data_IF_119894157830
#
_entry.id   IF_119894157830
#
_cell.length_a   1.000
_cell.length_b   1.000
_cell.length_c   1.000
_cell.angle_alpha   90.00
_cell.angle_beta   90.00
_cell.angle_gamma   90.00
#
_symmetry.space_group_name_H-M   'P 1'
#
loop_
_entity.id
_entity.type
_entity.pdbx_description
1 polymer ?
#
# COMPACT_ATOMS: atom_id res chain seq x y z
N UNK A 1 9.10 18.05 22.26
CA UNK A 1 7.86 17.92 21.90
C UNK A 1 6.67 16.59 21.27
N UNK A 2 7.61 16.48 19.83
CA UNK A 2 6.96 15.29 19.45
C UNK A 2 7.32 13.85 19.90
N UNK A 3 8.54 13.60 20.48
CA UNK A 3 8.80 12.27 21.47
C UNK A 3 7.67 12.05 21.76
N UNK A 4 7.14 12.98 23.15
CA UNK A 4 5.94 12.75 24.17
C UNK A 4 4.99 12.63 23.57
N UNK A 5 4.72 13.61 22.34
CA UNK A 5 3.25 12.82 21.53
C UNK A 5 3.21 11.66 20.83
N UNK A 6 4.19 11.24 20.14
CA UNK A 6 4.69 9.76 20.00
C UNK A 6 4.62 8.74 21.56
N UNK A 7 5.20 8.85 22.18
CA UNK A 7 5.24 7.96 22.98
C UNK A 7 3.73 8.09 24.25
N UNK A 8 2.63 9.24 24.11
CA UNK A 8 1.46 9.34 24.81
C UNK A 8 0.39 8.72 23.58
N UNK A 9 0.65 9.15 22.25
CA UNK A 9 0.02 7.60 20.93
C UNK A 9 0.36 6.22 21.05
N UNK A 10 1.34 5.98 21.64
CA UNK A 10 2.02 4.61 21.81
C UNK A 10 1.42 3.56 22.77
N UNK A 11 2.05 4.65 23.79
CA UNK A 11 1.26 4.05 25.33
C UNK A 11 0.45 3.69 25.25
N UNK A 12 -1.31 4.48 24.42
CA UNK A 12 -2.36 4.46 25.06
C UNK A 12 -2.80 3.68 24.00
N UNK A 13 -2.27 3.64 22.49
CA UNK A 13 -2.37 2.12 22.20
C UNK A 13 -2.52 1.01 22.48
N UNK A 14 -1.39 0.65 22.80
CA UNK A 14 -0.44 -0.71 23.60
C UNK A 14 -1.38 -0.74 24.69
N UNK A 15 -1.90 0.33 25.85
CA UNK A 15 -2.85 0.33 26.86
C UNK A 15 -4.48 -0.15 26.47
N UNK A 16 -4.35 0.32 25.49
CA UNK A 16 -6.10 -0.27 25.45
C UNK A 16 -6.93 -0.92 23.56
N UNK A 17 -5.69 -1.23 22.92
CA UNK A 17 -5.97 -1.65 22.11
C UNK A 17 -4.57 -2.42 21.38
N UNK A 18 -3.75 -3.14 21.97
CA UNK A 18 -2.56 -4.02 21.51
C UNK A 18 -3.08 -4.81 20.75
N UNK A 19 -2.25 -5.49 19.63
CA UNK A 19 -2.66 -6.22 18.99
C UNK A 19 -3.94 -5.67 17.68
N UNK A 20 -4.69 -4.97 18.04
CA UNK A 20 -5.67 -4.59 17.16
C UNK A 20 -5.61 -3.68 16.08
N UNK A 21 -5.85 -2.84 15.11
CA UNK A 21 -5.37 -2.18 13.86
C UNK A 21 -5.68 -0.71 14.06
N UNK A 22 -6.43 -0.56 15.26
CA UNK A 22 -6.34 1.20 15.98
C UNK A 22 -7.34 1.43 17.00
N UNK A 23 -7.09 2.74 17.57
CA UNK A 23 -7.17 2.88 18.63
C UNK A 23 -8.51 4.06 18.56
N UNK A 24 -9.63 4.05 19.33
CA UNK A 24 -10.68 4.58 19.54
C UNK A 24 -10.77 5.27 20.89
N UNK A 25 -9.85 6.43 21.11
CA UNK A 25 -9.11 7.55 22.32
C UNK A 25 -10.01 7.62 23.19
N UNK A 26 -11.18 8.23 22.91
CA UNK A 26 -12.41 8.80 23.88
C UNK A 26 -12.59 7.32 24.37
N UNK A 27 -13.22 5.99 23.54
CA UNK A 27 -13.82 5.11 24.20
C UNK A 27 -12.87 4.41 25.07
N UNK A 28 -11.63 4.28 24.59
CA UNK A 28 -10.55 3.59 25.09
C UNK A 28 -10.56 1.97 24.88
N UNK A 29 -10.77 1.67 23.34
CA UNK A 29 -11.56 0.64 22.68
C UNK A 29 -10.28 0.32 21.35
N UNK A 30 -10.06 -0.47 20.76
CA UNK A 30 -9.53 -1.01 19.68
C UNK A 30 -10.59 -0.52 18.97
N UNK A 31 -10.53 -0.24 17.11
CA UNK A 31 -10.98 -0.38 16.66
C UNK A 31 -10.31 -1.74 15.34
N UNK A 32 -11.51 -1.67 14.52
CA UNK A 32 -11.26 -2.83 13.25
C UNK A 32 -11.58 -2.17 11.78
N UNK A 33 -10.91 -1.06 11.38
CA UNK A 33 -11.66 -0.80 9.73
C UNK A 33 -11.44 -2.07 8.79
N UNK A 34 -12.73 -1.84 8.14
CA UNK A 34 -13.13 -3.06 7.20
C UNK A 34 -11.96 -2.99 6.09
N UNK A 35 -11.17 -1.78 6.28
CA UNK A 35 -10.18 -1.74 4.96
C UNK A 35 -8.98 -2.76 5.24
N UNK A 36 -8.59 -3.34 6.35
CA UNK A 36 -7.46 -4.31 7.06
C UNK A 36 -8.26 -5.89 6.80
N UNK A 37 -9.34 -5.94 6.28
CA UNK A 37 -10.44 -6.91 6.78
C UNK A 37 -9.83 -7.92 7.95
N UNK A 38 -9.40 -9.01 8.17
CA UNK A 38 -9.46 -9.27 9.82
C UNK A 38 -7.68 -9.50 9.55
N UNK A 39 -6.50 -8.81 9.21
CA UNK A 39 -4.99 -8.70 9.66
C UNK A 39 -5.40 -7.86 10.69
N UNK A 40 -4.28 -8.10 11.68
CA UNK A 40 -4.11 -7.12 12.95
C UNK A 40 -2.87 -6.41 12.76
N UNK A 41 -3.25 -5.56 13.85
CA UNK A 41 -1.74 -5.00 14.33
C UNK A 41 -1.29 -3.79 13.20
N UNK A 42 -2.17 -2.83 12.33
CA UNK A 42 -2.10 -1.83 11.09
C UNK A 42 -1.41 -0.87 12.25
N UNK A 43 -1.60 -0.40 13.61
CA UNK A 43 -1.00 0.61 13.81
C UNK A 43 0.48 0.22 14.58
N UNK A 44 0.55 -0.97 15.02
CA UNK A 44 1.69 -1.72 15.17
C UNK A 44 2.92 -1.64 14.07
N UNK A 45 2.66 -1.99 12.83
CA UNK A 45 3.77 -2.25 11.81
C UNK A 45 3.41 -0.58 11.28
N UNK A 46 3.07 0.30 11.03
CA UNK A 46 3.07 1.19 10.76
C UNK A 46 3.68 2.21 11.45
N UNK A 47 3.63 2.40 12.84
CA UNK A 47 4.83 2.49 13.84
C UNK A 47 5.93 2.15 14.20
N UNK A 48 6.48 0.85 13.07
CA UNK A 48 7.82 0.29 13.65
C UNK A 48 9.15 1.43 13.11
N UNK A 49 8.88 2.05 11.80
CA UNK A 49 9.84 2.90 11.64
C UNK A 49 10.26 4.25 12.53
N UNK A 50 8.97 4.69 12.84
CA UNK A 50 8.77 6.08 13.88
C UNK A 50 9.18 5.48 15.08
N UNK A 51 9.44 4.79 15.91
CA UNK A 51 9.36 4.18 16.82
C UNK A 51 11.50 4.40 16.88
N UNK A 52 11.68 3.69 15.75
CA UNK A 52 12.69 2.90 15.36
C UNK A 52 13.86 4.67 15.22
N UNK A 53 13.63 5.51 14.47
CA UNK A 53 14.07 6.84 14.38
C UNK A 53 13.67 7.16 15.46
N UNK A 54 12.85 7.41 16.62
CA UNK A 54 12.45 8.08 16.93
C UNK A 54 13.63 7.97 18.73
N UNK A 55 14.08 6.48 18.49
CA UNK A 55 14.92 5.84 19.42
C UNK A 55 14.01 5.12 20.38
N UNK A 56 12.85 4.72 20.03
CA UNK A 56 11.87 3.91 21.13
C UNK A 56 12.49 2.70 21.27
N UNK A 57 13.19 2.63 21.51
CA UNK A 57 14.04 0.62 21.51
C UNK A 57 13.28 -0.18 21.63
N UNK A 58 13.12 -0.26 22.96
CA UNK A 58 11.77 -1.10 23.47
C UNK A 58 10.40 -1.18 23.36
N UNK A 59 9.78 -0.10 23.00
CA UNK A 59 8.59 -0.07 22.23
C UNK A 59 8.79 -0.83 20.96
N UNK A 60 9.92 -0.58 20.12
CA UNK A 60 9.82 -0.88 18.94
C UNK A 60 10.34 -2.72 19.38
N UNK A 61 11.04 -2.78 19.88
CA UNK A 61 11.43 -4.20 20.40
C UNK A 61 9.99 -5.53 20.52
N UNK A 62 9.04 -4.52 21.48
CA UNK A 62 8.23 -5.11 21.88
C UNK A 62 7.16 -5.36 20.55
N UNK A 63 7.03 -4.36 19.77
CA UNK A 63 6.79 -4.30 18.47
C UNK A 63 7.22 -5.22 17.18
N UNK A 64 8.22 -5.69 17.33
CA UNK A 64 9.12 -6.38 16.56
C UNK A 64 8.98 -8.03 17.02
N UNK A 65 8.00 -8.63 18.45
CA UNK A 65 7.75 -9.41 18.91
C UNK A 65 6.92 -9.99 18.92
N UNK A 66 5.90 -9.04 18.64
CA UNK A 66 4.32 -9.34 18.75
C UNK A 66 4.02 -9.49 16.91
N UNK A 67 4.74 -8.75 15.80
CA UNK A 67 5.14 -8.73 14.46
C UNK A 67 5.72 -10.62 14.02
N UNK A 68 6.52 -11.07 15.01
CA UNK A 68 7.27 -12.66 14.81
C UNK A 68 6.27 -13.12 15.52
N UNK A 69 5.52 -13.08 16.54
CA UNK A 69 4.71 -13.79 17.18
C UNK A 69 3.07 -14.15 16.59
N UNK A 70 2.25 -12.75 16.17
CA UNK A 70 0.88 -12.71 15.94
C UNK A 70 0.65 -11.96 14.20
N UNK A 71 1.30 -11.61 13.88
CA UNK A 71 1.15 -11.09 12.53
C UNK A 71 1.33 -12.47 11.14
N UNK A 72 -0.06 -12.90 11.01
CA UNK A 72 -0.93 -13.99 10.46
C UNK A 72 -1.60 -12.83 8.74
N UNK A 73 -1.30 -13.38 7.55
CA UNK A 73 -1.97 -13.10 6.76
C UNK A 73 -2.59 -14.20 5.78
N UNK A 74 -2.78 -14.93 6.47
CA UNK A 74 -3.60 -16.31 6.40
C UNK A 74 -5.18 -16.20 6.88
N UNK A 75 -5.83 -15.18 6.66
CA UNK A 75 -7.25 -14.48 7.21
C UNK A 75 -7.87 -14.80 5.81
N UNK A 76 -9.27 -15.40 6.42
CA UNK A 76 -10.42 -15.36 5.18
C UNK A 76 -11.35 -14.10 5.37
N UNK A 77 -10.54 -12.68 4.92
CA UNK A 77 -11.34 -11.71 4.96
C UNK A 77 -10.85 -10.94 3.60
N UNK A 78 -11.89 -9.79 2.99
CA UNK A 78 -11.38 -8.95 1.89
C UNK A 78 -10.77 -7.67 2.37
N UNK A 79 -9.80 -7.43 1.90
CA UNK A 79 -8.91 -6.34 1.89
C UNK A 79 -8.32 -5.24 0.94
N UNK A 80 -8.62 -3.98 1.08
CA UNK A 80 -8.01 -2.87 0.62
C UNK A 80 -6.64 -3.42 -0.17
N UNK A 81 -6.15 -3.59 -1.20
CA UNK A 81 -4.91 -3.70 -1.42
C UNK A 81 -4.17 -2.36 -1.91
N UNK A 82 -4.44 -1.70 -2.03
CA UNK A 82 -3.68 -0.05 -1.59
C UNK A 82 -3.59 0.21 -0.21
N UNK A 83 -4.25 0.24 0.73
CA UNK A 83 -3.99 0.18 1.91
C UNK A 83 -2.99 -0.25 2.84
N UNK A 84 -3.33 -2.00 2.59
CA UNK A 84 -2.19 -2.92 2.98
C UNK A 84 -0.93 -2.83 2.23
N UNK A 85 -0.87 -2.70 1.25
CA UNK A 85 0.63 -1.94 0.15
C UNK A 85 0.98 -0.89 1.01
N UNK A 86 0.76 0.22 1.20
CA UNK A 86 1.66 1.51 1.58
C UNK A 86 1.48 1.33 3.33
N UNK A 87 0.70 0.65 3.70
CA UNK A 87 1.00 0.62 5.40
C UNK A 87 1.79 -0.42 5.82
N UNK A 88 1.17 -1.83 5.64
CA UNK A 88 2.18 -3.15 6.09
C UNK A 88 3.39 -3.24 5.15
N UNK A 89 3.03 -3.13 4.22
CA UNK A 89 3.90 -3.80 3.12
C UNK A 89 5.02 -2.67 3.45
N UNK A 90 4.79 -1.30 3.19
CA UNK A 90 5.59 0.02 3.18
C UNK A 90 5.80 0.07 4.86
N UNK A 91 5.51 -0.05 5.72
CA UNK A 91 5.93 -0.14 7.14
C UNK A 91 7.17 -1.32 7.64
N UNK A 92 6.97 -2.56 6.79
CA UNK A 92 7.23 -3.75 7.11
C UNK A 92 8.71 -3.58 6.34
N UNK A 93 8.76 -2.86 5.07
CA UNK A 93 10.46 -2.45 4.01
C UNK A 93 10.72 -1.91 5.01
N UNK A 94 10.25 -0.16 5.62
CA UNK A 94 10.94 0.59 6.01
C UNK A 94 11.73 0.21 7.24
N UNK A 95 10.82 -0.64 8.23
CA UNK A 95 11.39 -1.16 9.52
C UNK A 95 12.64 -2.42 8.96
N UNK A 96 12.81 -3.09 7.97
CA UNK A 96 14.25 -3.88 7.24
C UNK A 96 14.89 -2.92 7.20
N UNK A 97 14.76 -1.94 6.24
CA UNK A 97 15.91 -1.02 5.92
C UNK A 97 16.56 -0.36 6.69
N UNK A 98 15.48 0.00 7.89
CA UNK A 98 16.39 0.80 9.33
C UNK A 98 17.26 0.16 10.48
N UNK A 99 16.19 -1.37 10.65
CA UNK A 99 16.82 -2.53 11.52
C UNK A 99 17.49 -3.36 11.28
N UNK A 100 17.82 -3.68 10.03
CA UNK A 100 18.23 -5.27 9.54
C UNK A 100 18.03 -6.64 9.84
N UNK A 101 16.61 -6.58 10.52
CA UNK A 101 16.01 -7.59 11.28
C UNK A 101 15.20 -8.14 10.19
N UNK A 102 15.35 -9.71 9.70
CA UNK A 102 14.98 -10.19 8.63
C UNK A 102 13.54 -10.84 8.92
N UNK A 103 13.33 -10.59 10.35
CA UNK A 103 11.53 -10.89 10.27
C UNK A 103 10.37 -10.05 9.70
N UNK A 104 10.94 -8.65 9.47
CA UNK A 104 10.36 -7.55 8.81
C UNK A 104 10.72 -7.77 6.92
N UNK A 105 11.49 -8.10 6.50
CA UNK A 105 11.57 -8.93 4.79
C UNK A 105 10.97 -10.01 5.32
N UNK A 106 11.11 -10.85 5.52
CA UNK A 106 9.65 -12.29 5.31
C UNK A 106 8.84 -12.09 4.88
N UNK A 107 8.29 -10.84 6.24
CA UNK A 107 7.05 -10.81 6.29
C UNK A 107 6.03 -9.76 5.34
N UNK A 108 7.10 -8.58 5.08
CA UNK A 108 6.82 -8.06 3.78
C UNK A 108 6.66 -9.22 2.16
N UNK A 109 7.45 -9.98 1.28
CA UNK A 109 7.30 -10.35 0.88
C UNK A 109 6.37 -11.18 1.09
N UNK A 110 6.00 -12.09 2.45
CA UNK A 110 5.09 -12.97 2.42
C UNK A 110 3.24 -12.50 1.97
N UNK A 111 3.57 -10.83 2.23
CA UNK A 111 2.30 -10.39 2.81
C UNK A 111 2.47 -10.12 0.73
N UNK A 112 3.37 -9.18 0.29
CA UNK A 112 3.30 -8.99 -1.62
C UNK A 112 2.93 -10.36 -2.41
N UNK A 113 3.36 -11.20 -1.99
CA UNK A 113 3.07 -12.51 -2.38
C UNK A 113 1.30 -12.72 -2.80
N UNK A 114 0.97 -12.61 -1.30
CA UNK A 114 -0.55 -12.78 -1.56
C UNK A 114 -1.14 -11.78 -1.89
N UNK A 115 -0.60 -10.95 -2.28
CA UNK A 115 -1.27 -9.93 -2.77
C UNK A 115 -1.44 -9.82 -4.62
N UNK A 116 -0.58 -10.75 -4.84
CA UNK A 116 -0.15 -11.27 -6.43
C UNK A 116 -1.90 -11.21 -7.05
N UNK A 117 -2.40 -11.67 -6.41
CA UNK A 117 -3.96 -12.55 -7.40
C UNK A 117 -5.08 -11.35 -7.22
N UNK A 118 -4.74 -10.01 -7.06
CA UNK A 118 -5.02 -8.77 -7.40
C UNK A 118 -4.85 -8.57 -8.35
N UNK A 119 -3.98 -8.56 -9.32
CA UNK A 119 -3.55 -8.68 -10.84
C UNK A 119 -3.84 -9.55 -11.74
N UNK A 120 -5.13 -10.43 -11.75
CA UNK A 120 -5.65 -10.88 -11.96
C UNK A 120 -6.78 -10.56 -13.17
N UNK A 121 -6.27 -9.32 -14.12
CA UNK A 121 -7.34 -9.06 -14.51
C UNK A 121 -7.03 -9.05 -15.97
N UNK A 122 -8.15 -8.80 -16.94
CA UNK A 122 -7.37 -8.86 -18.50
C UNK A 122 -6.78 -8.00 -19.18
N UNK A 123 -6.68 -7.11 -18.19
CA UNK A 123 -5.30 -5.86 -18.26
C UNK A 123 -4.59 -5.65 -17.66
N UNK A 124 -4.08 -6.53 -16.10
CA UNK A 124 -3.56 -6.66 -15.25
C UNK A 124 -3.91 -4.79 -14.55
N UNK A 125 -4.52 -4.70 -14.63
CA UNK A 125 -4.96 -3.50 -13.87
C UNK A 125 -5.68 -3.99 -12.71
N UNK A 126 -4.99 -3.43 -10.97
CA UNK A 126 -5.61 -4.80 -9.80
C UNK A 126 -7.36 -4.11 -9.94
N UNK A 127 -7.40 -5.09 -9.20
CA UNK A 127 -9.04 -5.50 -8.33
C UNK A 127 -8.77 -4.10 -7.45
N UNK A 128 -9.55 -3.36 -6.59
CA UNK A 128 -9.19 -2.57 -5.10
C UNK A 128 -9.30 -3.17 -4.10
N UNK A 129 -10.09 -4.62 -3.69
CA UNK A 129 -10.05 -5.05 -2.72
C UNK A 129 -9.92 -6.78 -3.44
N UNK A 130 -9.58 -7.43 -2.22
CA UNK A 130 -8.64 -8.92 -2.16
C UNK A 130 -9.29 -9.80 -1.42
N UNK A 131 -9.85 -10.71 -1.68
CA UNK A 131 -9.99 -11.84 0.00
C UNK A 131 -8.52 -12.36 -0.64
N UNK A 132 -7.37 -12.34 1.05
CA UNK A 132 -6.34 -12.69 1.16
C UNK A 132 -5.79 -14.23 1.02
N UNK A 133 -7.27 -15.08 1.09
CA UNK A 133 -7.33 -16.65 1.49
C UNK A 133 -7.90 -17.64 0.37
N UNK A 134 -8.52 -17.13 -0.64
CA UNK A 134 -9.51 -16.76 -1.88
C UNK A 134 -8.38 -16.71 -3.06
N UNK A 135 -7.92 -15.86 -2.98
CA UNK A 135 -7.39 -14.78 -4.16
C UNK A 135 -8.25 -14.30 -5.21
N UNK A 136 -9.43 -14.05 -4.21
CA UNK A 136 -10.65 -13.82 -4.96
C UNK A 136 -10.49 -12.10 -5.02
N UNK A 137 -10.86 -11.58 -6.06
CA UNK A 137 -10.79 -9.64 -5.91
C UNK A 137 -11.53 -9.11 -6.61
N UNK A 138 -11.93 -8.45 -6.39
CA UNK A 138 -13.28 -7.05 -7.07
C UNK A 138 -13.01 -5.76 -6.88
N UNK A 139 -14.04 -5.09 -7.64
CA UNK A 139 -13.86 -3.30 -7.03
C UNK A 139 -14.78 -2.90 -6.05
N UNK A 140 -14.60 -1.45 -5.77
CA UNK A 140 -15.71 -1.11 -4.99
C UNK A 140 -17.18 -1.22 -5.40
N UNK A 141 -18.19 -1.25 -4.34
CA UNK A 141 -19.37 -1.42 -5.12
C UNK A 141 -19.96 0.12 -5.76
N UNK A 142 -19.79 0.75 -5.61
CA UNK A 142 -19.88 2.32 -5.76
C UNK A 142 -19.20 2.53 -6.97
N UNK A 143 -18.36 2.41 -7.43
CA UNK A 143 -16.97 2.96 -8.48
C UNK A 143 -17.56 2.82 -9.44
N UNK A 144 -17.61 4.10 -10.31
CA UNK A 144 -17.97 3.93 -11.53
C UNK A 144 -17.56 3.18 -12.61
N UNK A 145 -18.67 2.58 -12.92
CA UNK A 145 -18.74 1.31 -13.65
C UNK A 145 -17.93 0.13 -13.45
N UNK A 146 -17.72 -0.72 -12.36
CA UNK A 146 -16.88 -1.48 -11.86
C UNK A 146 -15.45 -1.03 -11.79
N UNK A 147 -15.00 0.43 -12.18
CA UNK A 147 -13.71 0.70 -12.55
C UNK A 147 -13.03 0.25 -10.97
N UNK A 148 -11.62 0.61 -11.46
CA UNK A 148 -10.44 0.79 -10.43
C UNK A 148 -10.05 1.90 -10.06
N UNK A 149 -9.77 2.24 -8.78
CA UNK A 149 -9.36 3.40 -8.65
C UNK A 149 -7.76 4.54 -8.88
N UNK A 150 -7.32 4.91 -9.42
CA UNK A 150 -6.21 5.55 -9.97
C UNK A 150 -5.34 5.63 -8.76
N UNK A 151 -5.65 6.19 -7.78
CA UNK A 151 -5.05 6.65 -6.94
C UNK A 151 -4.46 5.23 -5.99
N UNK A 152 -5.40 4.25 -6.09
CA UNK A 152 -5.50 2.69 -5.51
C UNK A 152 -4.46 2.06 -6.33
N UNK A 153 -4.13 1.98 -7.56
CA UNK A 153 -3.26 1.03 -8.73
C UNK A 153 -2.30 1.77 -8.77
N UNK A 154 -2.26 3.15 -8.83
CA UNK A 154 -1.32 3.95 -9.12
C UNK A 154 -0.08 3.75 -7.63
N UNK A 155 -0.78 3.66 -6.67
CA UNK A 155 -0.08 4.01 -5.51
C UNK A 155 1.01 2.79 -5.12
N UNK A 156 1.24 1.71 -5.71
CA UNK A 156 1.90 0.29 -5.57
C UNK A 156 3.37 0.28 -5.56
N UNK A 157 3.73 1.55 -6.78
CA UNK A 157 5.20 0.97 -7.22
C UNK A 157 6.29 0.97 -6.94
N UNK A 158 6.62 1.97 -5.46
CA UNK A 158 7.78 2.31 -4.64
C UNK A 158 7.72 0.50 -3.78
N UNK A 159 6.73 0.00 -3.30
CA UNK A 159 6.63 -1.21 -2.53
C UNK A 159 6.63 -2.51 -3.53
N UNK A 160 6.53 -2.55 -4.49
CA UNK A 160 6.17 -3.48 -5.68
C UNK A 160 7.98 -3.32 -6.12
N UNK A 161 8.71 -2.54 -6.69
CA UNK A 161 9.85 -2.60 -7.04
C UNK A 161 11.10 -3.16 -5.65
N UNK A 162 10.81 -2.85 -4.40
CA UNK A 162 11.63 -3.51 -3.30
C UNK A 162 11.43 -4.61 -3.26
N UNK A 163 9.80 -4.95 -3.19
CA UNK A 163 9.66 -6.50 -3.19
C UNK A 163 10.35 -7.30 -4.32
N UNK A 164 10.36 -6.85 -5.33
CA UNK A 164 11.16 -7.31 -6.48
C UNK A 164 12.77 -7.79 -6.17
N UNK A 165 13.36 -6.20 -5.75
CA UNK A 165 14.74 -6.03 -5.05
C UNK A 165 15.23 -7.35 -4.08
N UNK A 166 14.33 -7.15 -2.66
CA UNK A 166 14.52 -8.06 -1.81
C UNK A 166 14.40 -9.53 -2.11
N UNK A 167 13.57 -9.89 -2.97
CA UNK A 167 13.05 -11.56 -3.34
C UNK A 167 13.77 -11.81 -4.12
N UNK A 168 14.46 -11.52 -5.01
CA UNK A 168 14.81 -11.45 -6.36
C UNK A 168 13.98 -12.20 -7.45
N UNK A 169 12.63 -12.02 -6.86
CA UNK A 169 11.27 -12.37 -7.82
C UNK A 169 11.22 -11.00 -8.91
N UNK A 170 11.22 -11.12 -10.02
CA UNK A 170 11.05 -9.91 -10.92
C UNK A 170 8.97 -9.69 -11.27
N UNK A 171 8.05 -10.82 -10.69
CA UNK A 171 6.85 -10.76 -10.76
C UNK A 171 6.58 -9.38 -10.14
N UNK A 172 6.63 -8.82 -8.92
CA UNK A 172 6.47 -7.78 -8.24
C UNK A 172 6.56 -6.46 -9.25
N UNK A 173 7.31 -6.13 -9.62
CA UNK A 173 7.92 -5.37 -10.46
C UNK A 173 7.23 -5.27 -11.94
N UNK A 174 7.44 -6.48 -12.52
CA UNK A 174 6.50 -6.74 -13.75
C UNK A 174 5.15 -6.10 -13.53
N UNK A 175 4.26 -6.60 -12.20
CA UNK A 175 2.80 -6.19 -12.04
C UNK A 175 2.75 -4.33 -12.47
N UNK A 176 3.66 -3.90 -11.76
CA UNK A 176 3.08 -2.41 -11.82
C UNK A 176 4.08 -1.66 -12.11
N UNK A 177 4.92 -2.40 -13.78
CA UNK A 177 5.25 -2.03 -14.83
C UNK A 177 4.06 -2.12 -15.83
N UNK A 178 3.41 -3.24 -15.78
CA UNK A 178 2.58 -3.21 -16.69
C UNK A 178 1.29 -2.08 -16.52
N UNK A 179 1.19 -1.63 -15.68
CA UNK A 179 0.01 -0.60 -14.80
C UNK A 179 0.62 0.57 -15.91
N UNK A 180 1.67 0.99 -15.66
CA UNK A 180 2.69 2.14 -16.54
C UNK A 180 1.97 1.64 -17.93
N UNK A 181 2.32 0.30 -18.78
CA UNK A 181 2.02 -0.09 -19.96
C UNK A 181 0.81 0.12 -20.63
N UNK A 182 -0.47 0.10 -19.75
CA UNK A 182 -1.86 0.27 -19.78
C UNK A 182 -2.41 1.40 -19.79
N UNK A 183 -1.69 2.83 -18.83
CA UNK A 183 -1.79 4.10 -18.62
C UNK A 183 -1.23 4.39 -20.13
N UNK A 184 -0.15 4.03 -20.34
CA UNK A 184 0.23 4.83 -21.44
C UNK A 184 0.05 4.67 -23.11
N UNK A 185 -0.76 3.71 -23.21
CA UNK A 185 -1.84 3.63 -24.35
C UNK A 185 -3.01 4.34 -24.34
N UNK A 186 -3.19 4.81 -23.70
CA UNK A 186 -5.11 5.58 -23.37
C UNK A 186 -4.39 7.15 -23.75
N UNK A 187 -5.18 7.33 -24.32
CA UNK A 187 -5.28 9.26 -24.73
C UNK A 187 -5.77 9.12 -23.04
N UNK A 188 -5.31 10.74 -23.16
CA UNK A 188 -5.72 11.02 -21.61
C UNK A 188 -6.06 12.42 -22.04
N UNK A 189 -7.40 12.83 -21.51
CA UNK A 189 -8.78 13.60 -22.18
C UNK A 189 -7.85 14.95 -21.52
N UNK A 190 -7.68 15.45 -22.55
CA UNK A 190 -7.05 16.92 -22.27
C UNK A 190 -5.53 17.16 -21.17
N UNK A 191 -5.16 16.01 -21.45
CA UNK A 191 -3.50 15.53 -21.03
C UNK A 191 -3.98 15.20 -19.19
N UNK A 192 -5.39 15.41 -19.10
CA UNK A 192 -5.49 14.60 -17.27
C UNK A 192 -5.69 13.20 -17.49
N UNK A 193 -5.56 12.46 -16.23
CA UNK A 193 -5.78 10.82 -15.97
C UNK A 193 -7.13 11.04 -15.08
N UNK A 194 -8.40 10.55 -15.96
CA UNK A 194 -9.32 9.68 -15.11
C UNK A 194 -9.11 8.96 -13.81
N UNK A 195 -9.98 9.32 -13.01
CA UNK A 195 -9.98 8.60 -11.51
C UNK A 195 -10.33 6.90 -11.92
N UNK A 196 -10.78 6.94 -12.91
CA UNK A 196 -11.53 5.71 -12.78
C UNK A 196 -10.81 4.35 -14.31
N UNK A 197 -10.27 3.93 -13.91
CA UNK A 197 -10.08 2.59 -15.34
C UNK A 197 -11.03 0.96 -15.45
N UNK A 198 -11.34 0.89 -15.87
CA UNK A 198 -11.72 -0.53 -15.85
C UNK A 198 -11.38 -1.31 -16.40
N UNK A 199 -10.76 -2.48 -15.09
CA UNK A 199 -9.79 -3.39 -15.29
C UNK A 199 -9.91 -4.30 -16.14
N UNK A 200 -11.67 -4.58 -17.18
CA UNK A 200 -11.51 -5.97 -17.81
C UNK A 200 -11.94 -5.30 -19.53
N UNK A 201 -11.86 -3.97 -19.74
CA UNK A 201 -11.74 -2.92 -21.20
C UNK A 201 -10.67 -2.47 -21.21
N UNK A 202 -9.84 -2.26 -19.77
CA UNK A 202 -8.32 -1.31 -20.03
C UNK A 202 -9.13 0.42 -20.54
N UNK A 203 -10.18 0.73 -20.33
CA UNK A 203 -10.57 1.84 -20.43
C UNK A 203 -10.77 2.77 -19.48
N UNK A 204 -10.95 3.96 -19.68
CA UNK A 204 -11.95 5.06 -18.53
C UNK A 204 -12.95 4.84 -18.41
N UNK A 205 -13.46 5.02 -17.44
CA UNK A 205 -15.00 5.43 -16.99
C UNK A 205 -14.95 6.25 -17.50
N UNK A 206 -15.69 7.09 -16.08
CA UNK A 206 -16.24 8.36 -15.93
C UNK A 206 -14.87 9.74 -15.88
N UNK A 207 -14.74 10.65 -16.90
CA UNK A 207 -13.74 11.65 -16.47
C UNK A 207 -13.58 12.44 -15.40
N UNK A 208 -14.07 11.53 -14.38
CA UNK A 208 -13.83 12.50 -13.24
C UNK A 208 -12.03 12.93 -12.81
N UNK A 209 -11.50 13.95 -12.62
CA UNK A 209 -10.07 14.28 -12.38
C UNK A 209 -10.15 14.86 -11.14
N UNK A 210 -9.11 14.89 -10.35
CA UNK A 210 -9.09 15.14 -9.22
C UNK A 210 -7.14 14.95 -9.05
N UNK A 211 -6.51 16.03 -8.46
CA UNK A 211 -4.92 15.98 -7.49
C UNK A 211 -5.23 15.64 -6.06
N UNK A 212 -6.74 15.53 -5.37
CA UNK A 212 -7.01 14.85 -3.79
C UNK A 212 -7.42 13.55 -4.20
N UNK A 213 -8.34 13.09 -2.95
CA UNK A 213 -8.68 11.91 -2.64
C UNK A 213 -9.34 11.00 -4.72
N UNK A 214 -8.63 9.79 -4.51
CA UNK A 214 -8.67 9.01 -5.54
C UNK A 214 -7.80 9.34 -6.86
N UNK A 215 -7.22 10.58 -6.60
CA UNK A 215 -5.90 10.68 -7.64
C UNK A 215 -4.87 11.27 -7.07
N UNK A 216 -4.48 11.85 -5.96
CA UNK A 216 -3.14 12.27 -5.34
C UNK A 216 -1.92 11.54 -5.75
N UNK A 217 -2.30 10.35 -4.90
CA UNK A 217 -0.47 9.27 -4.81
C UNK A 217 -0.46 8.48 -6.20
N UNK A 218 -1.25 8.46 -7.25
CA UNK A 218 -0.40 8.57 -8.43
C UNK A 218 0.41 9.23 -9.18
N UNK A 219 0.28 10.52 -9.25
CA UNK A 219 0.92 11.60 -9.22
C UNK A 219 2.17 11.73 -8.51
N UNK A 220 1.89 11.33 -7.26
CA UNK A 220 3.33 11.52 -5.75
C UNK A 220 3.88 10.70 -6.68
N UNK A 221 3.37 9.15 -6.86
CA UNK A 221 4.38 7.87 -6.93
C UNK A 221 5.62 8.01 -8.58
N UNK A 222 4.67 8.78 -9.56
CA UNK A 222 5.30 9.08 -10.91
C UNK A 222 6.96 9.95 -10.02
N UNK A 223 6.82 10.94 -9.77
CA UNK A 223 7.82 11.93 -9.18
C UNK A 223 9.06 10.67 -8.71
N UNK A 224 8.30 10.15 -7.27
CA UNK A 224 8.98 8.99 -5.71
C UNK A 224 9.76 7.67 -6.87
N UNK A 225 9.08 7.26 -8.12
CA UNK A 225 9.67 5.98 -8.88
C UNK A 225 10.56 6.93 -9.75
N UNK A 226 10.90 7.84 -10.12
CA UNK A 226 11.80 8.19 -10.66
C UNK A 226 13.02 8.65 -9.77
N UNK A 227 12.67 8.93 -8.33
CA UNK A 227 14.13 9.48 -7.25
C UNK A 227 14.32 8.73 -7.08
N UNK A 228 13.77 7.40 -6.47
CA UNK A 228 14.01 5.98 -6.00
C UNK A 228 14.54 4.75 -6.64
N UNK A 229 14.52 5.15 -8.54
CA UNK A 229 15.44 4.62 -9.43
C UNK A 229 16.71 5.06 -9.95
N UNK A 230 17.38 5.95 -8.66
CA UNK A 230 18.61 7.08 -8.79
C UNK A 230 18.24 7.46 -10.18
N UNK A 231 17.02 8.05 -10.31
CA UNK A 231 16.19 9.24 -11.55
C UNK A 231 16.97 7.92 -13.04
N UNK A 232 16.78 6.81 -12.91
CA UNK A 232 16.78 5.80 -14.14
C UNK A 232 15.64 5.75 -14.86
N UNK A 233 14.22 5.73 -14.05
CA UNK A 233 13.10 5.43 -14.74
C UNK A 233 12.73 7.28 -15.19
N UNK A 234 13.16 7.65 -16.37
CA UNK A 234 12.41 8.26 -17.38
C UNK A 234 11.09 8.15 -17.87
N UNK A 235 10.69 7.11 -17.89
CA UNK A 235 9.42 7.01 -18.02
C UNK A 235 8.42 7.54 -17.14
N UNK A 236 8.49 7.26 -15.39
CA UNK A 236 8.06 8.09 -14.76
C UNK A 236 8.23 9.42 -14.34
N UNK A 237 9.16 9.69 -15.17
CA UNK A 237 9.67 11.32 -14.82
C UNK A 237 8.88 12.04 -16.05
N UNK A 238 8.66 11.39 -17.35
CA UNK A 238 7.90 12.22 -18.27
C UNK A 238 6.43 12.00 -18.06
N UNK A 239 6.19 10.87 -17.59
CA UNK A 239 4.52 11.04 -17.30
C UNK A 239 3.86 12.11 -16.17
N UNK A 240 5.14 12.04 -14.96
CA UNK A 240 5.13 13.25 -14.10
C UNK A 240 5.08 14.49 -14.90
N UNK A 241 5.85 15.02 -15.54
CA UNK A 241 6.07 16.33 -16.12
C UNK A 241 5.06 16.73 -16.84
N UNK A 242 4.50 15.45 -17.64
CA UNK A 242 3.17 15.71 -18.46
C UNK A 242 2.41 16.13 -17.82
N UNK A 243 1.93 15.30 -16.59
CA UNK A 243 0.96 15.50 -15.60
C UNK A 243 0.90 16.57 -15.19
N UNK A 244 1.58 17.45 -14.72
CA UNK A 244 1.36 18.87 -13.96
C UNK A 244 1.63 20.00 -14.91
N UNK A 245 2.01 20.09 -15.84
CA UNK A 245 2.07 20.93 -17.11
C UNK A 245 0.65 21.83 -17.21
#
# INVERSE_FOLDING_TARGET
VSLQMMKHAWDNYKRYAWGLNELKPISKQGHSSNLFGNIQGATIVDALDTLYIMEMKEEFKEAKEWVEKNLDFNVNAEISVFEVNIRFVGGLLSAYYLSGEEVFRKKAVELGEKLLPAFNTPTGIPWALLNIKSGIGRNWPWASGGSSILAEFGTLHLEFIHLSHLSGNPVFAEKVMNIRKVLNRLDKPEGLYPNYLNPSSGQWGQHHVSIGGLGDSFYEYLLKAWLMSDKTDEEGKKMYYDAVQ
#
